data_IF_780124727926
#
_entry.id   IF_780124727926
#
_cell.length_a   1.000
_cell.length_b   1.000
_cell.length_c   1.000
_cell.angle_alpha   90.00
_cell.angle_beta   90.00
_cell.angle_gamma   90.00
#
_symmetry.space_group_name_H-M   'P 1'
#
loop_
_entity.id
_entity.type
_entity.pdbx_description
1 polymer ?
#
# COMPACT_ATOMS: atom_id res chain seq x y z
N UNK A 1 -33.03 2.81 24.28
CA UNK A 1 -32.96 2.92 22.45
C UNK A 1 -31.62 3.73 22.54
N UNK A 2 -31.51 4.44 23.06
CA UNK A 2 -29.99 5.29 22.71
C UNK A 2 -28.51 4.18 22.46
N UNK A 3 -28.67 3.09 23.78
CA UNK A 3 -27.33 2.54 23.87
C UNK A 3 -27.08 1.00 23.17
N UNK A 4 -28.44 0.69 22.55
CA UNK A 4 -28.85 -0.02 21.50
C UNK A 4 -28.54 0.22 19.96
N UNK A 5 -29.01 1.48 20.08
CA UNK A 5 -28.26 2.19 18.41
C UNK A 5 -27.03 2.67 18.43
N UNK A 6 -26.55 2.97 19.98
CA UNK A 6 -24.35 3.10 20.16
C UNK A 6 -23.99 1.68 19.65
N UNK A 7 -24.73 0.41 20.42
CA UNK A 7 -23.89 -0.60 19.98
C UNK A 7 -24.17 -1.10 18.83
N UNK A 8 -25.68 -0.84 17.88
CA UNK A 8 -25.68 -1.23 16.29
C UNK A 8 -24.55 -0.31 15.69
N UNK A 9 -24.39 0.81 15.87
CA UNK A 9 -23.25 1.75 15.18
C UNK A 9 -22.08 1.30 15.44
N UNK A 10 -21.55 0.71 16.51
CA UNK A 10 -20.72 0.59 16.73
C UNK A 10 -20.50 -0.90 16.13
N UNK A 11 -20.89 -1.89 16.06
CA UNK A 11 -21.09 -3.22 14.92
C UNK A 11 -21.27 -3.12 13.73
N UNK A 12 -22.10 -1.94 13.33
CA UNK A 12 -21.76 -1.64 11.99
C UNK A 12 -20.83 -1.20 11.61
N UNK A 13 -20.08 -0.18 12.47
CA UNK A 13 -18.58 0.47 11.98
C UNK A 13 -17.34 -0.82 12.18
N UNK A 14 -17.45 -1.85 13.02
CA UNK A 14 -16.48 -2.99 13.28
C UNK A 14 -17.00 -3.74 12.16
N UNK A 15 -18.32 -4.22 11.38
CA UNK A 15 -18.45 -5.43 10.84
C UNK A 15 -17.49 -4.45 9.24
N UNK A 16 -18.11 -3.61 8.79
CA UNK A 16 -16.92 -2.49 7.82
C UNK A 16 -15.53 -2.63 7.93
N UNK A 17 -15.52 -2.53 8.63
CA UNK A 17 -13.79 -2.39 8.94
C UNK A 17 -13.23 -4.23 9.00
N UNK A 18 -13.60 -5.18 9.61
CA UNK A 18 -13.35 -6.39 9.54
C UNK A 18 -13.16 -6.71 7.37
N UNK A 19 -14.73 -6.09 6.86
CA UNK A 19 -14.77 -6.57 5.49
C UNK A 19 -13.57 -6.00 4.99
N UNK A 20 -13.65 -4.79 4.75
CA UNK A 20 -12.30 -3.70 4.01
C UNK A 20 -10.89 -4.39 4.52
N UNK A 21 -10.58 -4.73 5.66
CA UNK A 21 -9.32 -5.50 6.02
C UNK A 21 -9.05 -6.63 5.35
N UNK A 22 -10.37 -7.17 4.71
CA UNK A 22 -10.18 -8.91 4.84
C UNK A 22 -9.98 -9.06 3.27
N UNK A 23 -10.80 -7.66 2.64
CA UNK A 23 -10.91 -7.68 1.03
C UNK A 23 -9.40 -7.46 0.41
N UNK A 24 -8.71 -7.11 1.17
CA UNK A 24 -7.78 -6.01 0.95
C UNK A 24 -6.58 -7.65 0.84
N UNK A 25 -6.66 -8.33 1.92
CA UNK A 25 -6.09 -9.31 2.45
C UNK A 25 -5.96 -10.39 0.70
N UNK A 26 -7.13 -10.64 0.44
CA UNK A 26 -6.73 -11.33 -1.17
C UNK A 26 -5.74 -10.66 -2.26
N UNK A 27 -6.05 -9.17 -2.39
CA UNK A 27 -5.22 -9.04 -3.26
C UNK A 27 -3.34 -8.25 -3.38
N UNK A 28 -3.38 -8.30 -1.61
CA UNK A 28 -2.21 -7.98 -1.16
C UNK A 28 -1.65 -9.65 -1.45
N UNK A 29 -2.22 -10.27 -1.12
CA UNK A 29 -1.92 -11.96 -1.62
C UNK A 29 -1.50 -12.29 -2.65
N UNK A 30 -2.05 -11.83 -3.87
CA UNK A 30 -1.61 -12.31 -5.48
C UNK A 30 -0.59 -10.91 -5.58
N UNK A 31 -0.42 -9.60 -4.72
CA UNK A 31 1.03 -8.91 -5.11
C UNK A 31 2.05 -9.66 -4.33
N UNK A 32 2.26 -10.48 -3.24
CA UNK A 32 3.62 -11.22 -2.89
C UNK A 32 3.32 -12.36 -3.76
N UNK A 33 2.65 -12.79 -4.29
CA UNK A 33 2.67 -13.73 -5.08
C UNK A 33 3.59 -13.41 -6.50
N UNK A 34 3.61 -12.28 -6.86
CA UNK A 34 4.24 -11.81 -7.89
C UNK A 34 5.46 -11.11 -7.92
N UNK A 35 5.34 -10.97 -6.52
CA UNK A 35 6.99 -10.60 -5.92
C UNK A 35 7.83 -12.08 -5.99
N UNK A 36 7.22 -13.02 -5.18
CA UNK A 36 7.41 -14.34 -5.02
C UNK A 36 8.27 -14.98 -6.62
N UNK A 37 7.29 -14.52 -7.89
CA UNK A 37 7.33 -15.23 -8.90
C UNK A 37 8.98 -13.87 -9.94
N UNK A 38 8.74 -13.06 -9.33
CA UNK A 38 10.17 -12.03 -9.69
C UNK A 38 11.38 -12.95 -9.23
N UNK A 39 11.15 -13.28 -8.12
CA UNK A 39 12.22 -13.15 -7.16
C UNK A 39 13.08 -15.00 -7.80
N UNK A 40 11.88 -15.79 -8.06
CA UNK A 40 12.16 -16.73 -8.78
C UNK A 40 12.69 -16.99 -10.08
N UNK A 41 12.21 -16.44 -10.96
CA UNK A 41 12.48 -15.83 -12.70
C UNK A 41 13.31 -14.87 -12.90
N UNK A 42 13.73 -13.68 -11.91
CA UNK A 42 15.38 -14.05 -11.75
C UNK A 42 16.11 -13.99 -11.34
N UNK A 43 16.26 -14.99 -10.68
CA UNK A 43 16.92 -16.20 -9.52
C UNK A 43 17.54 -15.04 -8.76
N UNK A 44 17.23 -14.02 -8.43
CA UNK A 44 17.60 -13.69 -7.12
C UNK A 44 17.47 -14.45 -5.83
N UNK A 45 17.81 -14.10 -4.56
CA UNK A 45 17.70 -14.64 -3.30
C UNK A 45 16.24 -14.63 -2.72
N UNK A 46 16.07 -15.98 -2.73
CA UNK A 46 14.55 -16.08 -2.40
C UNK A 46 14.08 -15.77 -1.14
N UNK A 47 13.24 -14.50 -0.42
CA UNK A 47 13.43 -14.17 0.11
C UNK A 47 11.73 -14.28 1.17
N UNK A 48 10.90 -14.91 -0.25
CA UNK A 48 9.35 -14.56 -0.10
C UNK A 48 9.23 -16.10 -0.23
N UNK A 49 8.07 -16.96 0.69
CA UNK A 49 7.99 -17.61 1.12
C UNK A 49 8.76 -18.83 0.59
N UNK A 50 9.73 -18.96 0.95
CA UNK A 50 10.88 -19.87 0.66
C UNK A 50 10.59 -21.74 0.82
N UNK A 51 9.79 -21.87 1.98
CA UNK A 51 9.65 -23.42 2.26
C UNK A 51 7.80 -23.41 1.19
N UNK A 52 7.35 -22.87 0.33
CA UNK A 52 6.23 -23.23 -0.76
C UNK A 52 6.67 -24.80 -1.23
N UNK A 53 7.93 -24.40 -1.87
CA UNK A 53 7.78 -25.39 -2.95
C UNK A 53 8.40 -26.39 -1.82
N UNK A 54 9.14 -26.97 -1.16
CA UNK A 54 9.30 -27.93 -0.18
C UNK A 54 8.23 -28.35 0.32
N UNK A 55 6.94 -27.39 0.44
CA UNK A 55 5.81 -28.07 1.15
C UNK A 55 5.12 -28.87 0.05
N UNK A 56 4.81 -28.52 -1.00
CA UNK A 56 4.60 -28.83 -2.26
C UNK A 56 5.41 -30.19 -2.82
N UNK A 57 6.09 -30.18 -2.51
CA UNK A 57 7.56 -31.23 -2.84
C UNK A 57 8.22 -31.63 -4.37
N UNK A 58 7.74 -30.06 -4.99
CA UNK A 58 8.33 -29.09 -6.06
C UNK A 58 10.13 -29.08 -6.23
N UNK A 59 10.95 -28.98 -6.73
CA UNK A 59 11.61 -28.24 -6.83
C UNK A 59 11.72 -27.16 -7.97
N UNK A 60 10.33 -26.69 -8.87
CA UNK A 60 9.81 -25.83 -9.46
C UNK A 60 9.10 -24.70 -8.50
N UNK A 61 8.78 -23.37 -9.05
CA UNK A 61 7.83 -22.40 -8.53
C UNK A 61 6.41 -22.85 -7.80
N UNK A 62 5.74 -22.43 -6.71
CA UNK A 62 4.96 -23.15 -5.97
C UNK A 62 3.32 -22.24 -7.75
N UNK A 63 2.25 -22.88 -8.18
CA UNK A 63 1.80 -22.36 -8.44
C UNK A 63 0.64 -21.23 -7.31
N UNK A 64 0.10 -20.61 -7.84
CA UNK A 64 -0.62 -19.30 -6.59
C UNK A 64 -1.30 -20.17 -5.56
N UNK A 65 -2.82 -21.48 -6.28
CA UNK A 65 -3.14 -22.11 -5.13
C UNK A 65 -2.11 -22.88 -4.08
N UNK A 66 -0.97 -23.22 -4.76
CA UNK A 66 0.03 -23.49 -3.30
C UNK A 66 0.85 -22.64 -2.79
N UNK A 67 1.29 -22.13 -2.91
CA UNK A 67 1.06 -20.69 -2.58
C UNK A 67 0.46 -19.84 -1.54
N UNK A 68 -0.86 -19.65 -2.02
CA UNK A 68 -1.91 -19.17 -1.08
C UNK A 68 -2.36 -20.03 -0.18
N UNK A 69 -2.36 -21.42 -0.07
CA UNK A 69 -2.67 -22.03 0.54
C UNK A 69 -1.54 -22.07 1.94
N UNK A 70 -0.46 -22.01 1.36
CA UNK A 70 0.82 -22.18 2.12
C UNK A 70 1.13 -20.95 2.90
N UNK A 71 0.30 -19.40 2.85
CA UNK A 71 0.57 -18.80 3.88
C UNK A 71 -0.79 -18.92 4.50
N UNK A 72 -1.55 -19.13 3.76
CA UNK A 72 -3.22 -18.93 4.81
C UNK A 72 -3.24 -19.52 6.35
N UNK A 73 -3.20 -18.91 6.98
CA UNK A 73 -3.05 -19.66 8.71
C UNK A 73 -4.66 -20.90 8.86
N UNK A 74 -4.14 -21.49 9.17
CA UNK A 74 -5.44 -22.85 9.58
C UNK A 74 -6.52 -21.89 10.01
N UNK A 75 -7.57 -22.28 9.71
CA UNK A 75 -9.21 -21.98 9.80
C UNK A 75 -9.37 -21.14 8.51
N UNK A 76 -9.21 -20.44 7.59
CA UNK A 76 -9.17 -19.64 6.09
C UNK A 76 -9.93 -20.82 4.90
N UNK A 77 -10.62 -21.11 5.39
CA UNK A 77 -11.47 -22.07 4.15
C UNK A 77 -11.04 -21.71 2.69
N UNK A 78 -10.03 -21.69 1.85
CA UNK A 78 -9.77 -21.48 0.82
C UNK A 78 -9.84 -22.96 0.18
N UNK A 79 -10.42 -23.07 -0.92
CA UNK A 79 -11.03 -24.27 -1.68
C UNK A 79 -10.55 -24.13 -2.79
N UNK A 80 -9.48 -23.94 -3.35
CA UNK A 80 -9.03 -23.15 -5.02
C UNK A 80 -9.57 -24.41 -5.85
N UNK A 81 -10.28 -23.47 -7.14
CA UNK A 81 -10.52 -24.00 -8.39
C UNK A 81 -9.17 -24.62 -9.00
N UNK A 82 -9.64 -24.92 -10.43
CA UNK A 82 -8.72 -25.44 -11.10
C UNK A 82 -8.20 -23.93 -12.07
N UNK A 83 -8.97 -23.13 -12.18
CA UNK A 83 -7.98 -21.75 -12.51
C UNK A 83 -7.29 -21.08 -11.30
N UNK A 84 -7.31 -21.27 -10.40
CA UNK A 84 -6.34 -20.77 -9.49
C UNK A 84 -4.69 -21.68 -9.36
N UNK A 85 -5.24 -22.81 -9.96
CA UNK A 85 -3.56 -23.40 -10.16
C UNK A 85 -2.84 -22.78 -11.51
N UNK A 86 -2.37 -21.65 -11.35
CA UNK A 86 -2.25 -20.60 -12.42
C UNK A 86 -0.81 -20.06 -12.10
N UNK A 87 0.28 -19.29 -12.47
CA UNK A 87 1.57 -18.74 -12.41
C UNK A 87 1.31 -16.78 -12.71
N UNK A 88 -0.14 -16.95 -13.26
CA UNK A 88 -0.45 -15.34 -13.39
C UNK A 88 -1.73 -15.14 -12.84
N UNK A 89 -2.07 -15.16 -11.79
CA UNK A 89 -3.23 -15.37 -10.79
C UNK A 89 -3.65 -13.32 -11.29
N UNK A 90 -5.07 -13.17 -11.39
CA UNK A 90 -5.42 -11.74 -11.87
C UNK A 90 -6.65 -11.65 -10.86
N UNK A 91 -7.14 -10.63 -10.64
CA UNK A 91 -8.23 -10.10 -9.68
C UNK A 91 -9.49 -11.39 -9.61
N UNK A 92 -9.44 -12.06 -10.48
CA UNK A 92 -10.56 -13.41 -10.74
C UNK A 92 -10.10 -14.49 -8.73
N UNK A 93 -8.97 -14.31 -9.33
CA UNK A 93 -8.44 -15.42 -7.78
C UNK A 93 -8.73 -14.69 -6.31
N UNK A 94 -8.63 -13.54 -6.26
CA UNK A 94 -8.65 -12.35 -5.20
C UNK A 94 -10.28 -12.70 -4.77
N UNK A 95 -11.35 -12.77 -6.19
CA UNK A 95 -13.03 -13.07 -5.84
C UNK A 95 -12.96 -14.46 -5.14
N UNK A 96 -12.48 -15.16 -5.40
CA UNK A 96 -12.49 -17.14 -5.03
C UNK A 96 -12.36 -16.54 -3.22
N UNK A 97 -10.79 -16.15 -2.72
CA UNK A 97 -10.38 -16.04 -1.87
C UNK A 97 -11.41 -15.35 -0.79
N UNK A 98 -12.01 -14.23 -1.54
CA UNK A 98 -13.03 -12.96 -0.86
C UNK A 98 -14.21 -14.10 -0.67
N UNK A 99 -14.75 -15.13 -1.44
CA UNK A 99 -15.77 -15.63 -1.23
C UNK A 99 -16.30 -16.10 -0.01
N UNK A 100 -15.12 -16.76 0.92
CA UNK A 100 -15.09 -17.42 2.01
C UNK A 100 -14.08 -16.95 2.87
N UNK A 101 -13.96 -16.03 3.25
CA UNK A 101 -12.80 -15.02 4.19
C UNK A 101 -13.14 -14.86 5.23
N UNK A 102 -12.33 -15.29 6.22
CA UNK A 102 -12.67 -15.01 7.77
C UNK A 102 -13.30 -13.93 8.06
N UNK A 103 -13.91 -13.54 9.57
CA UNK A 103 -13.78 -12.31 10.03
C UNK A 103 -12.50 -12.08 10.58
N UNK A 104 -11.56 -13.24 10.87
CA UNK A 104 -10.14 -12.88 11.27
C UNK A 104 -8.74 -13.49 10.55
N UNK A 105 -9.10 -13.29 9.02
CA UNK A 105 -8.44 -13.55 8.17
C UNK A 105 -7.23 -13.18 8.10
N UNK A 106 -5.75 -13.59 8.16
CA UNK A 106 -4.47 -13.60 8.40
C UNK A 106 -3.94 -14.24 7.49
N UNK A 107 -2.78 -14.12 6.70
CA UNK A 107 -1.13 -14.48 6.43
C UNK A 107 -0.28 -15.09 7.54
N UNK A 108 0.27 -16.08 7.50
CA UNK A 108 1.27 -16.42 8.23
C UNK A 108 2.98 -15.78 8.17
N UNK A 109 2.89 -14.75 8.89
CA UNK A 109 4.00 -13.60 8.26
C UNK A 109 5.26 -14.76 8.04
N UNK A 110 5.65 -15.43 9.37
CA UNK A 110 6.45 -16.19 9.77
C UNK A 110 6.62 -17.40 8.15
N UNK A 111 5.29 -17.71 7.49
CA UNK A 111 5.68 -18.53 6.50
C UNK A 111 6.29 -17.30 5.19
N UNK A 112 5.77 -16.28 5.07
CA UNK A 112 5.92 -15.66 4.14
C UNK A 112 7.38 -14.92 3.91
N UNK A 113 7.84 -14.49 5.25
CA UNK A 113 9.55 -14.49 5.32
C UNK A 113 10.03 -14.42 6.72
N UNK A 114 10.99 -15.24 6.86
CA UNK A 114 11.30 -16.07 8.02
C UNK A 114 11.57 -14.84 9.17
N UNK A 115 11.87 -14.33 8.85
CA UNK A 115 12.43 -12.47 9.35
C UNK A 115 11.56 -11.60 9.97
N UNK A 116 9.74 -12.33 9.79
CA UNK A 116 8.82 -11.66 10.60
C UNK A 116 8.70 -12.14 11.83
N UNK A 117 9.61 -13.28 12.33
CA UNK A 117 8.97 -14.00 13.49
C UNK A 117 8.21 -13.55 14.74
N UNK A 118 8.88 -12.09 14.74
CA UNK A 118 8.50 -11.16 16.08
C UNK A 118 7.23 -10.02 15.05
N UNK A 119 7.37 -9.67 13.85
CA UNK A 119 7.00 -8.49 13.23
C UNK A 119 5.76 -8.62 12.90
N UNK A 120 4.54 -7.52 12.89
CA UNK A 120 3.29 -7.93 13.18
C UNK A 120 2.62 -6.53 12.28
N UNK A 121 3.62 -5.22 12.39
CA UNK A 121 3.06 -4.28 11.76
C UNK A 121 3.13 -4.10 10.13
N UNK A 122 1.71 -4.18 9.50
CA UNK A 122 1.95 -4.67 7.67
C UNK A 122 2.37 -3.59 7.20
N UNK A 123 2.76 -2.45 7.61
CA UNK A 123 3.65 -1.57 6.87
C UNK A 123 4.95 -1.90 6.83
N UNK A 124 5.76 -2.37 7.66
CA UNK A 124 7.00 -3.11 7.58
C UNK A 124 7.14 -4.23 6.76
N UNK A 125 5.67 -5.35 6.49
CA UNK A 125 5.56 -6.44 5.99
C UNK A 125 5.54 -5.79 4.34
N UNK A 126 5.10 -4.67 4.07
CA UNK A 126 4.99 -4.09 2.68
C UNK A 126 6.30 -3.94 1.99
N UNK A 127 7.07 -3.06 3.10
CA UNK A 127 8.28 -2.28 2.81
C UNK A 127 9.39 -3.94 2.50
N UNK A 128 9.89 -4.28 3.26
CA UNK A 128 10.27 -5.77 2.54
C UNK A 128 9.47 -6.70 1.53
N UNK A 129 8.95 -6.50 1.43
CA UNK A 129 8.15 -7.12 0.10
C UNK A 129 8.46 -6.65 -1.09
N UNK A 130 8.81 -4.71 -0.99
CA UNK A 130 8.56 -3.94 -2.18
C UNK A 130 10.35 -4.23 -1.96
N UNK A 131 11.33 -4.41 -1.00
CA UNK A 131 12.83 -4.37 -1.17
C UNK A 131 12.82 -5.75 -2.01
N UNK A 132 12.46 -7.06 -1.51
CA UNK A 132 12.03 -8.25 -1.98
C UNK A 132 12.16 -8.28 -3.58
N UNK A 133 11.00 -7.28 -4.62
CA UNK A 133 10.64 -7.04 -5.74
C UNK A 133 11.95 -6.21 -6.58
N UNK A 134 12.66 -5.02 -5.65
CA UNK A 134 13.13 -4.21 -6.19
C UNK A 134 14.72 -4.85 -6.82
N UNK A 135 14.80 -5.77 -4.93
CA UNK A 135 16.54 -6.49 -5.98
C UNK A 135 16.02 -7.72 -6.57
N UNK A 136 14.99 -8.26 -7.49
CA UNK A 136 14.30 -9.27 -8.17
C UNK A 136 14.70 -8.28 -9.41
N UNK A 137 14.14 -7.03 -9.09
CA UNK A 137 13.97 -6.18 -11.03
C UNK A 137 15.03 -5.67 -10.99
N UNK A 138 16.06 -5.48 -10.32
CA UNK A 138 17.07 -5.01 -10.77
C UNK A 138 18.53 -6.23 -10.87
N UNK A 139 18.26 -7.60 -10.97
CA UNK A 139 19.40 -8.67 -11.55
C UNK A 139 19.31 -8.11 -12.51
N UNK A 140 20.80 -7.71 -13.66
CA UNK A 140 21.50 -7.74 -14.37
C UNK A 140 20.64 -8.52 -15.16
N UNK A 141 20.26 -8.26 -16.38
CA UNK A 141 19.95 -9.56 -17.73
C UNK A 141 18.02 -10.06 -17.39
N UNK A 142 17.68 -9.60 -16.14
CA UNK A 142 16.19 -10.26 -15.94
C UNK A 142 15.29 -9.28 -16.48
N UNK A 143 14.45 -9.39 -17.55
CA UNK A 143 13.29 -8.23 -17.88
C UNK A 143 12.32 -8.90 -17.57
N UNK A 144 10.89 -8.84 -16.45
CA UNK A 144 10.28 -9.28 -16.34
C UNK A 144 8.99 -9.26 -17.28
N UNK A 145 7.87 -10.05 -17.37
CA UNK A 145 7.02 -10.11 -18.41
C UNK A 145 6.20 -9.10 -18.08
N UNK A 146 6.03 -7.93 -18.98
CA UNK A 146 5.08 -6.61 -18.73
C UNK A 146 3.60 -7.06 -18.27
N UNK A 147 2.95 -7.89 -18.49
CA UNK A 147 2.08 -8.09 -18.22
C UNK A 147 1.93 -9.01 -16.34
N UNK A 148 2.96 -9.44 -16.01
CA UNK A 148 2.93 -9.59 -14.45
C UNK A 148 3.30 -9.17 -13.55
N UNK A 149 4.18 -7.72 -14.20
CA UNK A 149 4.69 -6.28 -13.69
C UNK A 149 3.40 -5.00 -13.11
N UNK A 150 2.01 -5.45 -14.58
CA UNK A 150 0.96 -5.40 -14.54
C UNK A 150 0.41 -5.60 -13.39
N UNK A 151 0.02 -6.74 -13.60
CA UNK A 151 -0.70 -6.97 -12.23
C UNK A 151 -0.11 -7.15 -11.31
N UNK A 152 0.94 -7.13 -10.77
CA UNK A 152 1.42 -6.56 -9.41
C UNK A 152 0.98 -5.29 -9.49
N UNK A 153 1.11 -4.01 -10.06
CA UNK A 153 0.38 -3.26 -9.87
C UNK A 153 -0.81 -2.81 -9.60
N UNK A 154 -1.47 -3.83 -10.64
CA UNK A 154 -3.22 -3.75 -10.29
C UNK A 154 -3.33 -4.34 -8.91
N UNK A 155 -2.63 -5.18 -8.66
CA UNK A 155 -3.20 -5.58 -7.23
C UNK A 155 -2.77 -5.02 -6.18
N UNK A 156 -1.20 -4.41 -5.94
CA UNK A 156 -1.53 -3.53 -5.16
C UNK A 156 -2.12 -1.95 -5.46
N UNK A 157 -2.74 -1.54 -6.07
CA UNK A 157 -3.48 -0.62 -5.92
C UNK A 157 -5.62 -0.99 -5.75
N UNK A 158 -5.35 -2.22 -6.29
CA UNK A 158 -6.74 -2.62 -5.37
C UNK A 158 -6.60 -2.80 -3.98
N UNK A 159 -5.55 -3.88 -3.58
CA UNK A 159 -5.38 -3.38 -2.07
C UNK A 159 -5.41 -2.17 -1.47
N UNK A 160 -4.89 -1.08 -1.90
CA UNK A 160 -5.08 0.26 -1.65
C UNK A 160 -5.93 0.64 -1.48
N UNK A 161 -7.59 0.56 -2.73
CA UNK A 161 -8.52 0.97 -2.76
C UNK A 161 -9.48 0.19 -1.64
N UNK A 162 -8.96 -0.94 -1.46
CA UNK A 162 -10.16 -1.78 -0.67
C UNK A 162 -9.82 -1.12 1.19
N UNK A 163 -9.03 -0.41 1.30
CA UNK A 163 -8.31 -0.12 2.66
C UNK A 163 -8.84 1.62 2.66
N UNK A 164 -8.71 1.66 1.81
CA UNK A 164 -8.99 3.80 1.40
C UNK A 164 -10.31 4.39 2.47
N UNK A 165 -11.11 3.81 2.01
CA UNK A 165 -12.85 4.39 2.35
C UNK A 165 -12.64 4.87 3.62
N UNK A 166 -11.98 4.18 4.75
CA UNK A 166 -12.28 4.38 5.66
C UNK A 166 -11.71 5.61 6.92
N UNK A 167 -10.32 5.90 6.60
CA UNK A 167 -9.68 7.04 6.98
C UNK A 167 -9.39 7.63 6.14
N UNK A 168 -8.79 7.73 4.88
CA UNK A 168 -8.54 9.01 3.79
C UNK A 168 -9.13 10.36 4.29
N UNK A 169 -10.24 10.01 4.38
CA UNK A 169 -11.31 11.85 4.83
C UNK A 169 -10.77 12.58 5.41
N UNK A 170 -9.58 11.80 6.61
CA UNK A 170 -8.93 12.56 7.66
C UNK A 170 -7.55 13.31 7.00
N UNK A 171 -6.90 12.58 6.21
CA UNK A 171 -5.93 13.29 5.24
C UNK A 171 -6.40 14.55 4.26
N UNK A 172 -7.68 13.91 3.80
CA UNK A 172 -8.17 15.07 3.12
C UNK A 172 -8.89 16.56 3.91
N UNK A 173 -9.41 16.02 4.79
CA UNK A 173 -9.97 16.72 5.82
C UNK A 173 -8.15 17.27 6.43
N UNK A 174 -7.18 17.01 6.80
CA UNK A 174 -6.20 17.72 7.59
C UNK A 174 -5.27 18.64 6.44
N UNK A 175 -5.36 18.05 5.21
CA UNK A 175 -4.70 18.72 4.26
C UNK A 175 -5.86 20.20 3.71
N UNK A 176 -7.20 19.81 3.58
CA UNK A 176 -8.05 21.10 3.51
C UNK A 176 -7.86 22.10 5.17
N UNK A 177 -7.29 21.70 6.13
CA UNK A 177 -7.32 22.50 7.13
C UNK A 177 -5.98 23.36 6.77
N UNK A 178 -4.75 22.49 6.67
CA UNK A 178 -3.46 23.24 6.36
C UNK A 178 -3.35 24.19 4.83
N UNK A 179 -4.21 23.72 4.08
CA UNK A 179 -3.89 24.70 2.31
C UNK A 179 -5.07 24.54 2.07
N UNK A 180 -6.31 24.90 2.83
CA UNK A 180 -7.72 25.49 1.94
C UNK A 180 -7.58 26.15 0.76
N UNK A 181 -6.77 26.78 0.19
CA UNK A 181 -6.84 28.06 -1.10
C UNK A 181 -6.29 26.61 -1.80
N UNK A 182 -5.36 25.84 -1.65
CA UNK A 182 -4.71 25.13 -2.25
C UNK A 182 -5.36 24.07 -2.99
N UNK A 183 -6.36 23.86 -2.21
CA UNK A 183 -7.19 22.05 -2.31
C UNK A 183 -7.61 21.76 -3.43
N UNK A 184 -8.56 23.19 -4.48
CA UNK A 184 -9.00 22.90 -5.77
C UNK A 184 -7.89 22.40 -6.46
N UNK A 185 -6.68 22.92 -6.71
CA UNK A 185 -5.20 22.07 -7.34
C UNK A 185 -4.65 20.88 -7.28
N UNK A 186 -5.29 20.05 -5.81
CA UNK A 186 -4.66 18.87 -5.49
C UNK A 186 -5.71 17.77 -6.46
N UNK A 187 -4.62 17.02 -6.96
CA UNK A 187 -4.48 15.67 -8.23
C UNK A 187 -4.75 14.64 -7.19
N UNK A 188 -5.66 13.59 -7.49
CA UNK A 188 -5.58 12.32 -6.75
C UNK A 188 -5.73 11.27 -8.42
N UNK A 189 -4.84 10.18 -8.07
CA UNK A 189 -4.75 9.21 -9.08
C UNK A 189 -5.54 8.11 -7.80
N UNK A 190 -7.17 7.51 -7.88
CA UNK A 190 -7.55 6.75 -6.89
C UNK A 190 -7.39 7.45 -5.60
N UNK A 191 -7.04 6.55 -4.78
CA UNK A 191 -6.04 6.73 -3.11
C UNK A 191 -4.74 7.55 -2.92
N UNK A 192 -3.90 8.14 -3.95
CA UNK A 192 -2.72 8.33 -3.87
C UNK A 192 -3.04 9.83 -4.46
N UNK A 193 -2.24 10.63 -4.09
CA UNK A 193 -2.21 12.14 -3.87
C UNK A 193 -0.78 12.58 -5.14
N UNK A 194 -1.17 12.70 -6.80
CA UNK A 194 -0.51 12.97 -7.65
C UNK A 194 0.49 14.63 -7.68
N UNK A 195 1.75 14.77 -6.51
CA UNK A 195 2.39 15.64 -6.03
C UNK A 195 2.45 16.28 -7.41
N UNK A 196 3.16 15.52 -8.26
CA UNK A 196 3.75 16.32 -9.48
C UNK A 196 2.27 16.67 -10.23
N UNK A 197 1.47 16.20 -10.92
CA UNK A 197 0.44 16.72 -11.45
C UNK A 197 -0.40 18.12 -10.34
N UNK A 198 -0.31 17.84 -9.34
CA UNK A 198 -0.87 19.24 -8.47
C UNK A 198 0.20 20.17 -8.65
N UNK A 199 1.78 20.07 -8.40
CA UNK A 199 1.99 20.93 -8.50
C UNK A 199 2.13 21.71 -10.24
N UNK A 200 2.33 21.00 -11.40
CA UNK A 200 1.95 21.25 -12.12
C UNK A 200 0.45 22.28 -12.40
N UNK A 201 -0.27 21.46 -11.86
CA UNK A 201 -1.77 22.58 -11.92
C UNK A 201 -1.55 23.99 -11.35
N UNK A 202 -0.99 23.88 -10.48
CA UNK A 202 -0.47 25.19 -9.82
C UNK A 202 0.67 26.06 -10.57
N UNK A 203 1.37 25.65 -11.16
CA UNK A 203 2.78 26.05 -12.34
C UNK A 203 1.32 27.14 -13.51
N UNK A 204 0.55 26.10 -14.13
CA UNK A 204 -0.21 26.24 -15.07
C UNK A 204 -1.31 27.54 -14.80
N UNK A 205 -1.78 27.61 -13.24
CA UNK A 205 -2.96 28.77 -13.16
C UNK A 205 -1.69 29.88 -12.90
N UNK A 206 -0.95 29.80 -12.43
CA UNK A 206 0.01 30.88 -12.43
C UNK A 206 0.72 31.82 -13.76
N UNK A 207 0.89 30.83 -15.06
CA UNK A 207 0.94 30.93 -16.17
C UNK A 207 -0.12 31.54 -16.68
N UNK A 208 -1.74 31.31 -16.66
CA UNK A 208 -2.69 31.29 -17.02
C UNK A 208 -3.15 32.49 -16.37
N UNK A 209 -2.60 33.76 -15.48
CA UNK A 209 -2.66 34.49 -14.95
C UNK A 209 -4.32 34.02 -13.68
N UNK A 210 -4.42 33.06 -13.96
CA UNK A 210 -5.49 32.63 -12.84
C UNK A 210 -5.86 32.72 -11.59
N UNK A 211 -3.87 32.56 -10.74
CA UNK A 211 -3.41 33.00 -9.52
C UNK A 211 -1.89 34.02 -9.53
N UNK A 212 -1.93 34.75 -8.63
CA UNK A 212 -0.30 35.26 -8.50
C UNK A 212 0.60 34.56 -8.58
N UNK A 213 1.61 34.65 -9.09
CA UNK A 213 3.14 33.92 -8.37
C UNK A 213 3.34 33.83 -7.52
N UNK A 214 3.41 34.96 -6.29
CA UNK A 214 3.55 34.87 -5.39
C UNK A 214 2.30 34.07 -3.98
N UNK A 215 1.06 33.83 -4.41
CA UNK A 215 0.12 33.01 -4.28
C UNK A 215 0.65 31.45 -4.42
N UNK A 216 0.84 31.31 -5.44
CA UNK A 216 1.03 29.84 -6.19
C UNK A 216 2.28 29.69 -5.45
N UNK A 217 3.40 30.39 -5.00
CA UNK A 217 4.43 29.27 -4.06
C UNK A 217 3.82 29.34 -2.98
N UNK A 218 3.44 30.06 -2.34
CA UNK A 218 2.63 30.24 -0.92
C UNK A 218 1.70 28.55 -0.99
N UNK A 219 1.04 27.96 -1.78
CA UNK A 219 -0.08 26.94 -1.98
C UNK A 219 1.11 26.03 -2.16
N UNK A 220 2.47 25.96 -2.75
CA UNK A 220 3.39 25.00 -2.62
C UNK A 220 3.94 24.74 -1.71
N UNK A 221 4.51 25.66 -0.92
CA UNK A 221 4.88 25.63 0.21
C UNK A 221 4.43 25.12 1.47
N UNK A 222 2.75 25.87 1.36
CA UNK A 222 1.69 24.70 2.19
C UNK A 222 1.90 23.12 1.87
N UNK A 223 1.48 22.61 0.82
CA UNK A 223 1.63 21.52 0.54
C UNK A 223 2.78 20.79 0.43
N UNK A 224 3.85 21.35 0.23
CA UNK A 224 4.63 20.90 0.90
C UNK A 224 5.08 20.46 2.43
N UNK A 225 4.43 21.24 3.30
CA UNK A 225 4.96 21.57 4.59
C UNK A 225 3.90 20.40 5.13
N UNK A 226 2.62 19.98 4.50
CA UNK A 226 1.64 19.43 4.60
C UNK A 226 2.30 18.00 4.71
N UNK A 227 3.03 17.68 3.32
CA UNK A 227 3.46 16.29 2.96
C UNK A 227 4.64 15.60 4.00
N UNK A 228 5.42 16.86 3.98
CA UNK A 228 6.43 16.78 5.59
C UNK A 228 5.97 16.58 7.01
N UNK A 229 4.55 16.58 6.89
CA UNK A 229 4.19 16.55 8.45
C UNK A 229 2.50 16.14 8.81
N UNK A 230 2.79 15.20 7.72
CA UNK A 230 1.09 14.29 7.29
C UNK A 230 0.57 13.90 8.88
N UNK A 231 1.23 12.70 9.45
CA UNK A 231 1.31 12.28 10.82
C UNK A 231 0.52 13.57 12.20
N UNK A 232 1.37 14.42 11.86
CA UNK A 232 0.99 15.25 12.84
C UNK A 232 -0.22 16.17 12.56
N UNK A 233 -0.65 16.23 11.59
CA UNK A 233 -1.46 17.23 11.03
C UNK A 233 -2.98 16.21 10.83
N UNK A 234 -2.57 14.97 10.40
CA UNK A 234 -3.70 13.93 10.82
C UNK A 234 -3.80 14.07 11.99
N UNK A 235 -3.12 13.80 13.28
CA UNK A 235 -3.21 13.91 14.45
C UNK A 235 -3.97 14.99 14.71
N UNK A 236 -3.43 16.43 14.31
CA UNK A 236 -4.10 17.64 14.64
C UNK A 236 -6.01 17.80 14.38
N UNK A 237 -5.95 17.25 13.59
CA UNK A 237 -7.41 16.74 12.86
C UNK A 237 -8.07 16.21 13.56
N UNK A 238 -7.49 14.74 13.83
CA UNK A 238 -8.11 13.95 14.93
C UNK A 238 -8.81 14.50 16.24
N UNK A 239 -7.75 15.07 17.13
CA UNK A 239 -7.95 15.28 18.41
C UNK A 239 -8.98 17.14 17.90
N UNK A 240 -9.19 17.38 17.06
CA UNK A 240 -9.93 18.89 17.43
C UNK A 240 -11.47 17.96 16.96
N UNK A 241 -11.75 16.79 16.09
CA UNK A 241 -12.81 16.29 15.73
C UNK A 241 -13.24 15.21 17.27
N UNK A 242 -12.19 14.91 17.78
CA UNK A 242 -12.93 13.71 18.41
C UNK A 242 -11.99 14.19 20.23
N UNK A 243 -12.51 14.80 20.63
CA UNK A 243 -12.19 14.72 22.30
C UNK A 243 -11.78 13.51 23.23
N UNK A 244 -12.71 12.48 22.56
CA UNK A 244 -12.34 11.56 23.60
C UNK A 244 -12.01 10.39 22.93
N UNK A 245 -11.06 9.94 22.26
CA UNK A 245 -10.44 9.43 21.21
C UNK A 245 -9.34 8.72 22.25
N UNK A 246 -9.43 8.02 22.34
CA UNK A 246 -7.99 6.77 22.67
C UNK A 246 -6.88 7.00 21.83
N UNK A 247 -5.50 6.64 22.91
CA UNK A 247 -4.33 6.82 22.04
C UNK A 247 -4.69 5.69 21.08
N UNK A 248 -4.62 4.24 22.13
CA UNK A 248 -4.60 2.88 21.16
C UNK A 248 -5.70 3.32 19.37
N UNK A 249 -6.38 4.33 19.85
CA UNK A 249 -7.61 3.82 18.71
C UNK A 249 -6.63 4.96 17.81
N UNK A 250 -6.21 5.95 17.96
CA UNK A 250 -5.28 7.26 17.36
C UNK A 250 -4.18 6.37 16.64
N UNK A 251 -3.63 5.76 17.30
CA UNK A 251 -2.12 4.51 17.11
C UNK A 251 -3.18 3.39 15.99
N UNK A 252 -4.00 3.14 16.27
CA UNK A 252 -4.50 2.24 15.11
C UNK A 252 -4.78 2.79 13.51
N UNK A 253 -5.71 4.22 13.47
CA UNK A 253 -6.29 4.83 12.72
C UNK A 253 -4.83 5.07 11.84
N UNK A 254 -3.23 6.01 12.38
CA UNK A 254 -2.37 6.41 11.96
C UNK A 254 -1.64 4.98 10.95
N UNK A 255 -1.59 3.89 11.59
CA UNK A 255 -1.04 2.57 11.30
C UNK A 255 -2.00 2.35 9.77
N UNK A 256 -3.07 2.60 10.16
CA UNK A 256 -3.93 2.07 8.87
C UNK A 256 -3.60 3.08 7.22
N UNK A 257 -3.62 4.37 7.98
CA UNK A 257 -3.21 5.54 6.94
C UNK A 257 -1.74 5.11 6.35
N UNK A 258 -0.85 4.65 7.97
CA UNK A 258 0.80 3.91 6.81
C UNK A 258 0.53 2.86 5.99
N UNK A 259 0.03 2.11 6.30
CA UNK A 259 -0.70 0.94 5.20
C UNK A 259 -0.76 1.50 3.78
N UNK A 260 -2.37 2.11 3.34
CA UNK A 260 -2.53 3.22 2.80
C UNK A 260 -1.23 3.51 2.17
N UNK A 261 -0.52 4.25 2.22
CA UNK A 261 0.67 5.23 1.98
C UNK A 261 1.63 4.35 1.30
N UNK A 262 2.30 2.71 2.15
CA UNK A 262 3.34 1.68 1.95
C UNK A 262 2.54 1.20 0.55
N UNK A 263 1.70 0.92 0.64
CA UNK A 263 0.86 0.53 -1.05
C UNK A 263 1.11 1.47 -1.83
N UNK A 264 0.66 2.82 -1.74
CA UNK A 264 0.86 3.96 -2.44
C UNK A 264 2.34 3.71 -3.45
N UNK A 265 3.40 4.07 -2.02
CA UNK A 265 4.88 4.03 -2.63
C UNK A 265 5.15 2.69 -3.35
N UNK A 266 4.46 1.24 -2.71
CA UNK A 266 4.67 0.15 -3.39
C UNK A 266 4.20 0.21 -5.62
N UNK A 267 3.60 0.86 -5.47
CA UNK A 267 2.83 0.85 -6.65
C UNK A 267 3.65 1.88 -7.62
N UNK A 268 3.81 3.29 -7.12
CA UNK A 268 4.82 4.26 -7.98
C UNK A 268 6.30 3.38 -7.86
N UNK A 269 6.96 2.73 -6.96
CA UNK A 269 8.24 2.26 -7.17
C UNK A 269 8.23 1.14 -8.32
N UNK A 270 6.94 0.59 -8.68
CA UNK A 270 7.08 -1.01 -9.29
C UNK A 270 6.44 0.04 -10.97
N UNK A 271 5.76 1.43 -10.51
CA UNK A 271 5.60 2.27 -12.35
C UNK A 271 6.65 2.47 -12.62
N UNK A 272 7.82 2.74 -11.86
CA UNK A 272 8.94 3.21 -12.56
C UNK A 272 9.46 1.88 -13.65
N UNK A 273 9.58 0.78 -13.12
CA UNK A 273 10.09 0.03 -13.79
C UNK A 273 9.24 -0.16 -15.07
N UNK A 274 7.81 0.25 -15.38
CA UNK A 274 7.61 -0.03 -16.34
C UNK A 274 7.68 1.09 -17.24
N UNK A 275 7.79 2.50 -16.96
CA UNK A 275 8.19 3.82 -17.45
C UNK A 275 9.69 3.81 -18.14
N UNK A 276 10.52 3.11 -17.50
CA UNK A 276 12.46 3.37 -17.52
C UNK A 276 12.29 2.31 -18.93
N UNK A 277 11.30 1.27 -19.08
CA UNK A 277 11.66 0.46 -20.87
C UNK A 277 11.19 1.65 -21.78
N UNK A 278 10.34 2.98 -21.44
CA UNK A 278 9.60 3.69 -22.69
C UNK A 278 10.93 4.57 -23.27
N UNK A 279 11.32 4.99 -21.74
CA UNK A 279 12.12 6.29 -22.21
C UNK A 279 13.84 6.55 -22.29
N UNK A 280 14.79 6.06 -23.24
CA UNK A 280 15.52 5.74 -23.51
C UNK A 280 16.19 7.68 -23.91
N UNK A 281 15.46 8.41 -23.27
CA UNK A 281 15.79 9.65 -23.41
C UNK A 281 15.18 10.98 -22.98
N UNK A 282 15.88 11.88 -21.97
CA UNK A 282 15.18 12.49 -21.30
C UNK A 282 15.31 12.73 -19.97
N UNK A 283 17.08 13.05 -19.03
CA UNK A 283 17.29 14.12 -18.19
C UNK A 283 16.29 14.65 -17.15
N UNK A 284 15.75 14.17 -16.26
CA UNK A 284 14.60 14.85 -15.37
C UNK A 284 14.89 15.39 -13.84
N UNK A 285 15.77 15.87 -14.00
CA UNK A 285 15.40 16.76 -12.18
C UNK A 285 14.43 16.40 -11.34
N UNK A 286 14.13 14.68 -11.14
CA UNK A 286 13.20 14.37 -9.86
C UNK A 286 13.35 14.93 -8.74
N UNK A 287 12.03 15.63 -8.45
CA UNK A 287 11.90 15.65 -6.87
C UNK A 287 12.24 13.99 -5.94
N UNK A 288 13.02 14.38 -4.96
CA UNK A 288 14.10 12.91 -4.50
C UNK A 288 12.51 12.22 -3.59
N UNK A 289 13.53 10.90 -4.09
CA UNK A 289 12.73 9.74 -3.27
C UNK A 289 12.51 9.53 -1.71
N UNK A 290 11.52 10.69 -1.18
CA UNK A 290 11.36 10.42 0.03
C UNK A 290 10.69 9.24 0.40
N UNK A 291 11.03 8.20 0.04
CA UNK A 291 10.28 6.64 1.16
C UNK A 291 11.87 6.09 0.93
N UNK A 292 12.92 6.09 0.80
CA UNK A 292 14.27 5.61 1.51
C UNK A 292 14.81 6.81 2.82
N UNK A 293 14.14 5.26 3.98
CA UNK A 293 14.27 6.44 5.19
C UNK A 293 16.22 5.89 5.74
N UNK A 294 16.59 7.09 5.76
CA UNK A 294 17.77 6.84 6.19
C UNK A 294 17.63 8.55 7.54
N UNK A 295 18.05 7.17 8.54
CA UNK A 295 18.57 8.63 9.68
C UNK A 295 17.66 8.48 10.82
N UNK A 296 17.18 7.32 11.44
CA UNK A 296 16.30 7.30 12.78
C UNK A 296 17.61 7.39 13.84
N UNK A 297 18.71 8.11 13.75
CA UNK A 297 19.01 8.15 15.35
C UNK A 297 18.00 7.65 16.26
N UNK A 298 18.44 6.69 17.11
CA UNK A 298 17.80 6.71 18.61
C UNK A 298 18.58 7.42 19.32
N UNK A 299 18.16 8.76 19.88
CA UNK A 299 18.88 9.55 20.67
C UNK A 299 19.51 8.64 21.81
N UNK A 300 20.77 8.12 22.46
CA UNK A 300 21.39 7.46 24.07
C UNK A 300 21.06 8.92 24.58
N UNK A 301 20.69 8.34 25.80
CA UNK A 301 20.13 9.10 26.83
C UNK A 301 21.06 8.58 27.95
N UNK A 302 22.16 9.54 28.68
CA UNK A 302 22.61 9.04 29.56
C UNK A 302 22.13 8.59 30.61
#
# INVERSE_FOLDING_TARGET
MKLFNILLLWSSVLFTHVLADNTSIAYELIYFYYVYKFQWESGADKTIAVGCSAAYGTEEMCYFDEFAKYLIANGWPYSPTTDDHTKTPTASQATALNKDIPHSARFSLTKLMAAFSSEKAMTIVLERVLDAANTALDVEGYEPAKADLKQAIEMTQRAQAARYDKYNWLEDQALEDTAPDAAEYIVKDGANYDWDETFDKIDDAVNDDEIEYDEGETYKAELLNFSQNIDARVEATLTSQNKDITKTQKDGILEHLHIIRSLGTTTNELNEHVVAESDDSGDSLRAPSHCSSDNIEFGDSD
#
